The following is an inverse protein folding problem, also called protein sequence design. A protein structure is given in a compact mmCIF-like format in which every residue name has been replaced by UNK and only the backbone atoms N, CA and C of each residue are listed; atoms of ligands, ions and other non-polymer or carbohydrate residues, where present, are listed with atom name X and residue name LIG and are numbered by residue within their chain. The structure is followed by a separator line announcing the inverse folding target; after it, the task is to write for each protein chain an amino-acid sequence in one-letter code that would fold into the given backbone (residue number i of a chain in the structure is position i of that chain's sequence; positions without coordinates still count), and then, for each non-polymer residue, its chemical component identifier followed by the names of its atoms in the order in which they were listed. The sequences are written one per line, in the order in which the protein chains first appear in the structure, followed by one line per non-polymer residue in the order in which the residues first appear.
data_IF_016347095276
#
_entry.id   IF_016347095276
#
_cell.length_a   1.000
_cell.length_b   1.000
_cell.length_c   1.000
_cell.angle_alpha   90.00
_cell.angle_beta   90.00
_cell.angle_gamma   90.00
#
_symmetry.space_group_name_H-M   'P 1'
#
loop_
_entity.id
_entity.type
_entity.pdbx_description
1 polymer ?
#
# COMPACT_ATOMS: atom_id res chain seq x y z
N UNK A 1 -29.48 -102.70 -25.38
CA UNK A 1 -30.13 -104.38 -25.81
C UNK A 1 -31.06 -104.73 -24.83
N UNK A 2 -32.60 -104.02 -24.73
CA UNK A 2 -33.59 -104.22 -23.97
C UNK A 2 -34.75 -104.68 -24.74
N UNK A 3 -35.13 -105.68 -24.00
CA UNK A 3 -36.08 -106.55 -24.85
C UNK A 3 -37.29 -106.21 -24.44
N UNK A 4 -37.62 -105.48 -26.31
CA UNK A 4 -38.66 -104.66 -26.60
C UNK A 4 -40.04 -105.72 -26.38
N UNK A 5 -41.00 -105.71 -24.77
CA UNK A 5 -41.52 -106.78 -24.55
C UNK A 5 -43.02 -106.28 -24.72
N UNK A 6 -43.33 -106.54 -26.15
CA UNK A 6 -44.08 -106.66 -26.75
C UNK A 6 -45.53 -107.86 -26.52
N UNK A 7 -46.49 -107.61 -25.71
CA UNK A 7 -47.14 -108.02 -24.88
C UNK A 7 -47.22 -109.12 -26.17
N UNK A 8 -46.79 -110.46 -25.65
CA UNK A 8 -46.75 -112.21 -26.36
C UNK A 8 -48.87 -112.49 -27.04
N UNK A 9 -49.28 -111.42 -27.46
CA UNK A 9 -50.71 -111.97 -27.90
C UNK A 9 -50.70 -111.54 -29.23
N UNK A 10 -50.82 -112.66 -29.82
CA UNK A 10 -51.04 -112.77 -31.64
C UNK A 10 -52.66 -112.46 -32.08
N UNK A 11 -52.18 -111.85 -33.06
CA UNK A 11 -54.08 -111.97 -33.46
C UNK A 11 -54.82 -112.75 -33.32
N UNK A 12 -54.61 -114.06 -33.32
CA UNK A 12 -55.50 -115.27 -32.98
C UNK A 12 -55.81 -115.39 -32.01
N UNK A 13 -55.39 -114.69 -30.87
CA UNK A 13 -55.80 -114.39 -29.58
C UNK A 13 -57.04 -113.27 -29.18
N UNK A 14 -56.38 -112.32 -30.42
CA UNK A 14 -57.26 -111.12 -30.35
C UNK A 14 -58.78 -111.61 -30.59
N UNK A 15 -58.76 -112.11 -32.02
CA UNK A 15 -60.20 -112.59 -32.76
C UNK A 15 -60.79 -113.99 -32.10
N UNK A 16 -60.45 -113.93 -30.88
CA UNK A 16 -61.20 -115.04 -29.18
C UNK A 16 -62.21 -113.95 -28.89
N UNK A 17 -61.89 -112.23 -28.92
CA UNK A 17 -62.90 -111.66 -27.69
C UNK A 17 -63.50 -110.73 -28.73
N UNK A 18 -62.97 -110.53 -30.05
CA UNK A 18 -63.56 -108.77 -30.51
C UNK A 18 -64.27 -110.16 -31.31
N UNK A 19 -65.59 -109.29 -32.26
CA UNK A 19 -66.35 -109.56 -33.13
C UNK A 19 -66.67 -109.27 -34.89
N UNK A 20 -65.40 -108.74 -34.71
CA UNK A 20 -65.02 -108.38 -36.40
C UNK A 20 -63.65 -108.48 -36.36
N UNK A 21 -63.01 -108.18 -37.56
CA UNK A 21 -62.16 -108.14 -38.00
C UNK A 21 -61.49 -105.99 -37.87
N UNK A 22 -62.48 -105.22 -37.96
CA UNK A 22 -62.23 -103.75 -37.83
C UNK A 22 -61.96 -103.76 -36.78
N UNK A 23 -62.74 -103.92 -35.71
CA UNK A 23 -62.45 -104.41 -33.46
C UNK A 23 -60.76 -104.51 -33.58
N UNK A 24 -60.28 -105.85 -34.01
CA UNK A 24 -58.89 -106.32 -34.24
C UNK A 24 -58.12 -105.09 -34.44
N UNK A 25 -58.35 -104.44 -35.47
CA UNK A 25 -57.61 -103.34 -36.83
C UNK A 25 -57.42 -102.18 -35.34
N UNK A 26 -58.48 -101.59 -34.94
CA UNK A 26 -58.70 -100.61 -34.04
C UNK A 26 -57.84 -100.91 -32.61
N UNK A 27 -57.82 -102.16 -31.86
CA UNK A 27 -57.32 -102.74 -31.09
C UNK A 27 -55.60 -102.43 -30.96
N UNK A 28 -54.96 -103.63 -32.46
CA UNK A 28 -53.34 -103.21 -32.60
C UNK A 28 -53.32 -101.44 -33.03
N UNK A 29 -54.06 -100.89 -33.52
CA UNK A 29 -54.12 -99.36 -33.36
C UNK A 29 -53.70 -98.49 -32.22
N UNK A 30 -54.66 -98.92 -30.92
CA UNK A 30 -54.34 -98.72 -30.08
C UNK A 30 -53.02 -98.54 -28.77
N UNK A 31 -52.52 -100.20 -29.15
CA UNK A 31 -51.22 -100.24 -28.36
C UNK A 31 -50.53 -99.93 -29.19
N UNK A 32 -50.32 -99.79 -30.55
CA UNK A 32 -49.09 -99.12 -30.90
C UNK A 32 -49.08 -97.21 -30.46
N UNK A 33 -50.35 -96.76 -30.85
CA UNK A 33 -50.52 -95.46 -30.28
C UNK A 33 -50.00 -95.37 -28.17
N UNK A 34 -50.39 -95.93 -27.68
CA UNK A 34 -49.90 -96.58 -26.35
C UNK A 34 -48.29 -96.64 -26.28
N UNK A 35 -47.66 -97.32 -26.87
CA UNK A 35 -46.30 -97.31 -26.91
C UNK A 35 -45.20 -96.29 -27.20
N UNK A 36 -46.03 -95.42 -28.43
CA UNK A 36 -45.63 -93.89 -28.97
C UNK A 36 -45.60 -92.76 -27.99
N UNK A 37 -46.97 -92.76 -27.30
CA UNK A 37 -46.93 -92.01 -26.47
C UNK A 37 -46.63 -92.84 -24.83
N UNK A 38 -45.64 -93.65 -25.00
CA UNK A 38 -44.90 -93.76 -23.74
C UNK A 38 -43.22 -93.48 -23.99
N UNK A 39 -42.64 -93.80 -25.39
CA UNK A 39 -41.43 -93.18 -25.77
C UNK A 39 -41.51 -91.56 -25.68
N UNK A 40 -42.69 -91.12 -26.28
CA UNK A 40 -42.70 -89.75 -26.15
C UNK A 40 -42.85 -88.83 -24.72
N UNK A 41 -43.00 -89.34 -23.76
CA UNK A 41 -43.24 -88.84 -22.39
C UNK A 41 -42.18 -89.58 -21.76
N UNK A 42 -41.04 -90.23 -22.25
CA UNK A 42 -39.51 -90.38 -21.70
C UNK A 42 -38.78 -89.06 -22.04
N UNK A 43 -38.59 -89.07 -23.02
CA UNK A 43 -37.89 -87.57 -23.96
C UNK A 43 -38.20 -86.71 -23.89
N UNK A 44 -39.97 -86.18 -23.32
CA UNK A 44 -40.36 -85.47 -23.08
C UNK A 44 -39.45 -84.96 -21.48
N UNK A 45 -40.02 -85.93 -20.53
CA UNK A 45 -39.08 -86.11 -19.10
C UNK A 45 -38.09 -85.26 -19.19
N UNK A 46 -37.09 -85.97 -20.34
CA UNK A 46 -35.56 -85.89 -20.12
C UNK A 46 -35.24 -84.44 -20.69
N UNK A 47 -35.96 -84.26 -21.45
CA UNK A 47 -35.81 -82.67 -21.75
C UNK A 47 -36.13 -81.62 -21.04
N UNK A 48 -37.35 -81.80 -20.26
CA UNK A 48 -37.93 -80.75 -18.91
C UNK A 48 -36.74 -81.09 -17.95
N UNK A 49 -36.04 -82.16 -17.34
CA UNK A 49 -35.09 -82.09 -17.16
C UNK A 49 -33.62 -81.71 -17.32
N UNK A 50 -33.58 -81.73 -18.52
CA UNK A 50 -31.81 -80.80 -19.00
C UNK A 50 -32.63 -79.13 -18.96
N UNK A 51 -33.89 -78.96 -19.96
CA UNK A 51 -34.17 -77.47 -19.71
C UNK A 51 -34.20 -77.00 -17.84
N UNK A 52 -34.43 -77.62 -16.87
CA UNK A 52 -34.79 -77.70 -15.58
C UNK A 52 -33.21 -77.23 -15.36
N UNK A 53 -32.07 -78.41 -15.57
CA UNK A 53 -30.37 -78.01 -15.61
C UNK A 53 -29.83 -77.06 -15.87
N UNK A 54 -30.41 -76.21 -16.84
CA UNK A 54 -29.84 -75.30 -17.42
C UNK A 54 -30.28 -74.06 -16.91
N UNK A 55 -32.13 -74.29 -16.61
CA UNK A 55 -32.14 -73.34 -15.50
C UNK A 55 -31.83 -72.46 -13.89
N UNK A 56 -31.34 -73.80 -13.47
CA UNK A 56 -30.69 -73.53 -12.39
C UNK A 56 -29.30 -73.19 -12.55
N UNK A 57 -28.30 -73.70 -13.48
CA UNK A 57 -27.22 -72.76 -13.54
C UNK A 57 -27.56 -71.55 -14.19
N UNK A 58 -28.09 -71.12 -14.67
CA UNK A 58 -28.90 -69.78 -15.40
C UNK A 58 -29.33 -69.17 -14.30
N UNK A 59 -29.67 -69.57 -13.10
CA UNK A 59 -29.90 -68.81 -11.91
C UNK A 59 -29.27 -68.49 -10.84
N UNK A 60 -27.73 -69.95 -10.64
CA UNK A 60 -26.51 -69.23 -10.13
C UNK A 60 -26.09 -68.13 -10.77
N UNK A 61 -25.87 -67.92 -12.11
CA UNK A 61 -25.03 -66.99 -12.43
C UNK A 61 -25.41 -65.61 -12.43
N UNK A 62 -27.01 -65.30 -12.51
CA UNK A 62 -27.76 -64.37 -11.45
C UNK A 62 -27.55 -64.03 -10.26
N UNK A 63 -27.40 -64.95 -9.91
CA UNK A 63 -26.91 -64.80 -8.13
C UNK A 63 -25.62 -63.68 -8.07
N UNK A 64 -24.37 -64.57 -8.42
CA UNK A 64 -23.49 -64.20 -8.87
C UNK A 64 -23.47 -62.85 -9.18
N UNK A 65 -24.12 -62.53 -10.16
CA UNK A 65 -23.65 -60.98 -11.33
C UNK A 65 -24.17 -59.96 -9.85
N UNK A 66 -25.76 -60.74 -9.36
CA UNK A 66 -26.25 -59.84 -8.36
C UNK A 66 -24.61 -59.51 -7.11
N UNK A 67 -24.89 -60.19 -6.39
CA UNK A 67 -23.51 -60.65 -5.57
C UNK A 67 -22.29 -59.30 -6.23
N UNK A 68 -21.74 -59.50 -7.12
CA UNK A 68 -20.73 -58.60 -7.83
C UNK A 68 -21.15 -56.69 -7.86
N UNK A 69 -22.56 -57.06 -8.40
CA UNK A 69 -23.24 -55.76 -8.28
C UNK A 69 -23.43 -54.76 -7.06
N UNK A 70 -23.87 -55.68 -6.05
CA UNK A 70 -23.59 -55.56 -4.87
C UNK A 70 -22.47 -55.02 -3.89
N UNK A 71 -21.20 -55.75 -4.80
CA UNK A 71 -19.54 -55.29 -4.61
C UNK A 71 -19.63 -53.99 -4.87
N UNK A 72 -19.81 -54.05 -5.88
CA UNK A 72 -19.53 -52.41 -6.93
C UNK A 72 -20.55 -51.43 -6.51
N UNK A 73 -21.66 -52.05 -5.97
CA UNK A 73 -22.18 -50.33 -5.50
C UNK A 73 -22.10 -50.16 -4.02
N UNK A 74 -21.18 -50.87 -3.03
CA UNK A 74 -20.53 -50.74 -1.74
C UNK A 74 -19.22 -50.22 -2.10
N UNK A 75 -18.67 -50.31 -3.00
CA UNK A 75 -17.14 -49.73 -3.86
C UNK A 75 -17.37 -48.42 -3.93
N UNK A 76 -18.46 -48.23 -4.83
CA UNK A 76 -19.38 -46.69 -5.37
C UNK A 76 -19.75 -46.01 -4.45
N UNK A 77 -20.65 -46.73 -2.93
CA UNK A 77 -20.93 -46.45 -1.80
C UNK A 77 -19.28 -45.32 -1.24
N UNK A 78 -18.22 -46.53 -1.26
CA UNK A 78 -17.24 -45.78 -0.43
C UNK A 78 -16.04 -44.77 -1.17
N UNK A 79 -16.45 -44.81 -2.35
CA UNK A 79 -15.61 -43.13 -3.52
C UNK A 79 -16.09 -42.08 -2.23
N UNK A 80 -15.39 -41.41 -2.62
CA UNK A 80 -15.53 -39.34 -1.87
C UNK A 80 -16.19 -39.60 -2.87
N UNK A 81 -17.09 -38.29 -2.21
CA UNK A 81 -18.18 -37.49 -3.11
C UNK A 81 -17.45 -36.43 -3.85
N UNK A 82 -17.26 -36.85 -5.49
CA UNK A 82 -16.60 -35.85 -6.19
C UNK A 82 -18.04 -35.56 -6.60
N UNK A 83 -18.85 -34.58 -5.97
CA UNK A 83 -19.76 -33.50 -6.40
C UNK A 83 -19.09 -32.97 -7.85
N UNK A 84 -19.42 -32.82 -8.78
CA UNK A 84 -18.67 -32.36 -9.59
C UNK A 84 -19.28 -31.09 -9.96
N UNK A 85 -18.70 -29.86 -8.57
CA UNK A 85 -18.44 -28.58 -8.19
C UNK A 85 -18.92 -27.66 -9.57
N UNK A 86 -19.95 -27.05 -9.52
CA UNK A 86 -19.97 -26.20 -10.65
C UNK A 86 -18.76 -25.18 -10.73
N UNK A 87 -18.14 -24.66 -12.07
CA UNK A 87 -17.22 -23.65 -12.22
C UNK A 87 -16.10 -23.22 -11.10
N UNK A 88 -15.46 -24.12 -10.65
CA UNK A 88 -13.94 -23.32 -11.03
C UNK A 88 -13.64 -23.04 -9.60
N UNK A 89 -13.17 -23.74 -8.37
CA UNK A 89 -12.99 -23.86 -6.84
C UNK A 89 -12.44 -25.70 -7.00
N UNK A 90 -11.12 -24.99 -6.91
CA UNK A 90 -10.24 -26.05 -6.33
C UNK A 90 -10.65 -26.62 -4.82
N UNK A 91 -11.43 -27.93 -4.47
CA UNK A 91 -11.38 -28.30 -3.01
C UNK A 91 -10.01 -28.78 -2.72
N UNK A 92 -9.76 -28.04 -1.96
CA UNK A 92 -8.03 -27.76 -1.25
C UNK A 92 -7.76 -28.92 -0.89
N UNK A 93 -9.05 -29.92 -0.06
CA UNK A 93 -8.49 -31.27 0.38
C UNK A 93 -8.40 -32.17 -0.14
N UNK A 94 -8.29 -31.77 -1.96
CA UNK A 94 -7.43 -33.28 -2.60
C UNK A 94 -6.09 -32.73 -3.42
N UNK A 95 -4.81 -33.05 -3.20
CA UNK A 95 -3.75 -32.72 -3.87
C UNK A 95 -2.99 -30.92 -3.74
N UNK A 96 -2.55 -30.88 -2.31
CA UNK A 96 -1.57 -30.11 -1.98
C UNK A 96 -0.06 -30.59 -1.21
N UNK A 97 -0.35 -32.51 -1.42
CA UNK A 97 0.83 -33.34 -0.81
C UNK A 97 2.19 -33.46 -1.68
N UNK A 98 2.24 -32.37 -2.82
CA UNK A 98 3.27 -32.80 -3.70
C UNK A 98 4.10 -31.49 -3.68
N UNK A 99 5.12 -31.76 -3.27
CA UNK A 99 6.50 -30.64 -2.94
C UNK A 99 6.28 -29.83 -4.72
N UNK A 100 6.13 -28.93 -4.83
CA UNK A 100 5.66 -28.12 -6.18
C UNK A 100 7.03 -27.21 -6.38
N UNK A 101 7.91 -27.16 -7.08
CA UNK A 101 8.51 -26.24 -6.93
C UNK A 101 8.71 -25.17 -7.53
N UNK A 102 7.69 -25.12 -8.52
CA UNK A 102 6.77 -23.71 -8.87
C UNK A 102 5.39 -23.72 -8.75
N UNK A 103 4.51 -22.60 -9.10
CA UNK A 103 3.28 -22.64 -9.37
C UNK A 103 3.47 -21.39 -10.46
N UNK A 104 2.45 -21.88 -12.03
CA UNK A 104 2.45 -21.10 -13.34
C UNK A 104 1.24 -20.75 -13.25
N UNK A 105 1.29 -19.14 -13.37
CA UNK A 105 0.29 -18.45 -13.49
C UNK A 105 -0.31 -18.71 -15.29
N UNK A 106 -1.64 -18.58 -15.58
CA UNK A 106 -1.93 -18.27 -16.96
C UNK A 106 -2.12 -16.68 -17.11
N UNK A 107 -0.93 -16.46 -18.21
CA UNK A 107 -0.29 -15.06 -18.70
C UNK A 107 -1.03 -14.40 -19.50
N UNK A 108 -2.01 -14.91 -20.61
CA UNK A 108 -2.96 -14.41 -21.68
C UNK A 108 -4.60 -14.20 -20.74
N UNK A 109 -4.84 -14.90 -19.49
CA UNK A 109 -6.10 -14.80 -19.01
C UNK A 109 -6.23 -13.59 -18.36
N UNK A 110 -7.51 -13.22 -18.89
CA UNK A 110 -8.32 -12.14 -18.38
C UNK A 110 -8.91 -12.05 -16.99
N UNK A 111 -8.29 -11.67 -15.63
CA UNK A 111 -9.07 -11.99 -14.54
C UNK A 111 -10.17 -10.38 -13.62
N UNK A 112 -11.07 -10.45 -13.15
CA UNK A 112 -11.98 -9.65 -12.89
C UNK A 112 -11.26 -9.66 -11.68
N UNK A 113 -11.51 -8.13 -10.94
CA UNK A 113 -10.94 -8.01 -9.52
C UNK A 113 -11.86 -8.78 -8.41
N UNK A 114 -11.12 -9.22 -7.80
CA UNK A 114 -11.34 -9.89 -6.63
C UNK A 114 -10.87 -9.93 -5.32
N UNK A 115 -11.34 -9.75 -4.11
CA UNK A 115 -10.75 -9.52 -2.91
C UNK A 115 -9.78 -11.08 -2.74
N UNK A 116 -8.52 -11.02 -2.19
CA UNK A 116 -8.02 -12.38 -2.11
C UNK A 116 -7.42 -12.99 -3.32
N UNK A 117 -7.72 -12.28 -4.53
CA UNK A 117 -7.40 -13.34 -5.75
C UNK A 117 -5.92 -12.79 -6.05
N UNK A 118 -5.10 -13.69 -6.82
CA UNK A 118 -3.80 -13.23 -7.16
C UNK A 118 -4.08 -13.69 -8.55
N UNK A 119 -3.20 -13.05 -9.33
CA UNK A 119 -3.51 -13.20 -10.74
C UNK A 119 -2.47 -12.51 -11.80
N UNK A 120 -1.44 -12.75 -12.86
CA UNK A 120 -0.74 -12.39 -13.70
C UNK A 120 -1.68 -11.30 -14.28
N UNK A 121 -0.45 -10.40 -14.19
CA UNK A 121 -0.89 -8.72 -15.25
C UNK A 121 -0.15 -8.68 -16.35
N UNK A 122 -0.59 -9.11 -17.50
CA UNK A 122 -0.59 -8.93 -18.42
C UNK A 122 0.81 -7.68 -19.32
N UNK A 123 -0.43 -6.40 -18.62
CA UNK A 123 0.06 -4.37 -18.80
C UNK A 123 1.06 -4.58 -17.37
N UNK A 124 1.41 -4.65 -16.51
CA UNK A 124 2.45 -5.15 -15.76
C UNK A 124 3.21 -5.89 -15.57
N UNK A 125 3.79 -6.98 -16.22
CA UNK A 125 4.71 -7.59 -16.48
C UNK A 125 5.01 -8.65 -15.17
N UNK A 126 3.82 -8.87 -14.25
CA UNK A 126 4.05 -9.25 -12.74
C UNK A 126 2.42 -9.60 -12.08
N UNK A 127 2.92 -10.13 -10.98
CA UNK A 127 1.52 -10.78 -10.30
C UNK A 127 1.08 -9.41 -9.62
N UNK A 128 -0.21 -9.62 -9.46
CA UNK A 128 -0.97 -8.87 -8.96
C UNK A 128 -2.35 -9.58 -8.07
N UNK A 129 -1.97 -8.86 -6.90
CA UNK A 129 -3.19 -9.20 -5.57
C UNK A 129 -4.30 -8.13 -5.51
N UNK A 130 -5.71 -9.02 -5.27
CA UNK A 130 -6.73 -7.92 -5.24
C UNK A 130 -6.79 -7.61 -3.69
N UNK A 131 -7.41 -6.40 -2.97
CA UNK A 131 -7.22 -5.99 -1.70
C UNK A 131 -8.76 -5.39 -1.10
N UNK A 132 -8.97 -5.55 -0.08
CA UNK A 132 -10.46 -4.63 0.16
C UNK A 132 -9.79 -3.28 -0.15
N UNK A 133 -11.43 -2.59 -0.35
CA UNK A 133 -11.12 -1.55 -0.78
C UNK A 133 -11.18 -1.48 -2.58
N UNK A 134 -11.28 -2.27 -3.14
CA UNK A 134 -10.76 -2.09 -5.17
C UNK A 134 -9.48 -1.83 -5.56
N UNK A 135 -8.17 -1.56 -4.23
CA UNK A 135 -6.93 -2.12 -4.53
C UNK A 135 -6.23 -3.05 -5.11
N UNK A 136 -5.70 -3.03 -6.31
CA UNK A 136 -5.04 -4.23 -6.98
C UNK A 136 -2.99 -3.99 -6.68
N UNK A 137 -2.89 -4.49 -6.27
CA UNK A 137 -1.35 -4.21 -5.42
C UNK A 137 -0.38 -5.16 -7.03
N UNK A 138 0.41 -4.61 -7.32
CA UNK A 138 1.05 -5.36 -8.43
C UNK A 138 2.63 -5.54 -7.20
N UNK A 139 2.29 -6.86 -7.32
CA UNK A 139 3.83 -7.51 -6.39
C UNK A 139 4.96 -7.13 -7.17
N UNK A 140 6.21 -6.51 -6.14
CA UNK A 140 7.54 -6.25 -6.64
C UNK A 140 7.64 -4.87 -6.50
N UNK A 141 6.91 -3.87 -7.43
CA UNK A 141 6.43 -2.85 -7.91
C UNK A 141 6.08 -2.19 -7.16
N UNK A 142 5.32 -2.37 -6.46
CA UNK A 142 4.31 -1.20 -4.99
C UNK A 142 4.84 -1.65 -3.92
N UNK A 143 4.33 -0.62 -3.05
CA UNK A 143 4.66 -0.66 -1.54
C UNK A 143 3.41 0.36 -0.87
N UNK A 144 3.01 -0.40 -0.09
CA UNK A 144 1.83 0.34 0.72
C UNK A 144 1.91 0.48 1.95
N UNK A 145 1.96 1.84 2.77
CA UNK A 145 1.60 1.91 4.31
C UNK A 145 0.08 1.53 4.60
N UNK A 146 -0.28 0.59 5.31
CA UNK A 146 -1.53 0.36 6.16
C UNK A 146 -1.99 1.58 7.38
N UNK A 147 -3.10 2.07 6.77
CA UNK A 147 -3.54 3.33 7.80
C UNK A 147 -4.78 3.56 8.10
N UNK A 148 -5.33 3.83 9.28
CA UNK A 148 -6.73 4.20 9.95
C UNK A 148 -6.90 5.99 9.55
N UNK A 149 -7.85 5.65 8.95
CA UNK A 149 -8.78 7.15 8.66
C UNK A 149 -9.60 7.68 9.88
N UNK A 150 -8.93 8.51 11.00
CA UNK A 150 -9.66 9.11 11.88
C UNK A 150 -10.00 10.43 11.65
N UNK A 151 -9.67 11.19 10.64
CA UNK A 151 -10.12 12.34 10.40
C UNK A 151 -11.54 13.00 10.89
N UNK A 152 -12.34 12.18 10.45
CA UNK A 152 -14.12 12.23 10.73
C UNK A 152 -14.48 12.94 9.27
N UNK A 153 -13.66 13.02 8.38
CA UNK A 153 -14.29 12.87 6.81
C UNK A 153 -13.63 12.11 5.94
N UNK A 154 -13.84 11.67 4.80
CA UNK A 154 -13.80 11.06 3.47
C UNK A 154 -12.49 11.48 3.13
N UNK A 155 -11.14 10.70 2.85
CA UNK A 155 -10.22 10.52 2.67
C UNK A 155 -10.14 10.25 0.81
N UNK A 156 -10.06 10.82 0.03
CA UNK A 156 -10.06 10.17 -1.28
C UNK A 156 -9.01 9.94 -1.85
N UNK A 157 -9.20 9.34 -3.01
CA UNK A 157 -8.54 8.49 -3.62
C UNK A 157 -7.50 10.00 -4.21
N UNK A 158 -6.13 9.38 -4.27
CA UNK A 158 -5.23 10.71 -4.40
C UNK A 158 -4.11 11.50 -4.25
N UNK A 159 -5.57 11.47 -2.70
CA UNK A 159 -5.10 12.03 -1.62
C UNK A 159 -3.99 12.60 -1.30
N UNK A 160 -3.05 13.16 -0.97
CA UNK A 160 -1.34 13.46 0.16
C UNK A 160 -1.93 13.06 1.53
N UNK A 161 -1.12 12.34 1.96
CA UNK A 161 -1.41 11.54 3.27
C UNK A 161 -0.03 11.62 4.24
N UNK A 162 -0.45 12.19 5.30
CA UNK A 162 0.77 12.20 6.15
C UNK A 162 0.36 12.18 7.79
N UNK A 163 1.31 12.02 8.53
CA UNK A 163 1.05 12.05 10.07
C UNK A 163 0.52 13.50 10.37
N UNK A 164 -0.31 13.07 11.45
CA UNK A 164 -0.96 14.36 11.58
C UNK A 164 -0.61 14.82 13.33
N UNK A 165 0.62 13.95 13.77
CA UNK A 165 1.07 14.32 15.31
C UNK A 165 1.36 12.65 15.54
N UNK A 166 0.78 12.97 17.71
CA UNK A 166 1.42 12.30 17.87
C UNK A 166 1.28 10.73 17.82
N UNK A 167 1.49 9.28 17.58
CA UNK A 167 1.54 8.47 17.33
C UNK A 167 1.30 7.77 15.69
N UNK A 168 0.40 7.16 14.72
CA UNK A 168 0.30 6.84 14.08
C UNK A 168 -1.31 7.31 13.72
N UNK A 169 -1.34 8.17 13.72
CA UNK A 169 -2.69 9.16 13.59
C UNK A 169 -2.51 9.72 11.75
N UNK A 170 -3.50 9.46 11.21
CA UNK A 170 -3.18 9.75 9.45
C UNK A 170 -3.69 11.32 9.57
N UNK A 171 -3.65 12.05 8.29
CA UNK A 171 -4.60 12.87 7.92
C UNK A 171 -4.12 13.59 6.11
N UNK A 172 -5.19 14.39 5.61
CA UNK A 172 -4.55 14.79 4.42
C UNK A 172 -3.23 16.06 5.00
N UNK A 173 -1.99 15.79 4.29
CA UNK A 173 -0.59 16.35 4.48
C UNK A 173 -0.78 17.97 3.79
N UNK A 174 -0.49 19.13 4.19
CA UNK A 174 -0.43 20.23 3.78
C UNK A 174 1.15 20.85 4.32
N UNK A 175 1.65 20.91 2.83
CA UNK A 175 3.05 21.58 2.95
C UNK A 175 3.44 23.09 3.04
N UNK A 176 2.65 23.96 4.31
CA UNK A 176 2.82 24.90 4.46
C UNK A 176 3.62 25.33 5.68
N UNK A 177 4.42 24.22 5.91
CA UNK A 177 5.36 24.26 7.15
C UNK A 177 5.23 23.88 9.10
N UNK A 178 3.43 23.80 8.89
CA UNK A 178 2.79 23.54 9.67
C UNK A 178 3.01 22.38 10.60
N UNK A 179 3.43 21.12 8.99
CA UNK A 179 4.00 20.06 9.90
C UNK A 179 5.24 19.48 9.38
N UNK A 180 6.33 18.66 9.81
CA UNK A 180 7.34 18.38 9.38
C UNK A 180 7.33 17.66 7.94
N UNK A 181 8.37 18.25 7.54
CA UNK A 181 8.47 17.47 5.63
C UNK A 181 8.26 15.63 6.16
N UNK A 182 9.54 15.35 6.90
CA UNK A 182 9.35 13.63 7.45
C UNK A 182 7.69 13.43 7.53
N UNK A 183 6.80 13.81 8.21
CA UNK A 183 5.61 13.40 8.56
C UNK A 183 4.73 12.93 6.96
N UNK A 184 5.27 13.73 5.73
CA UNK A 184 4.57 13.16 4.49
C UNK A 184 4.59 11.13 4.26
N UNK A 185 3.79 10.71 4.02
CA UNK A 185 3.92 9.37 3.80
C UNK A 185 3.41 8.80 1.64
N UNK A 186 2.72 9.48 1.36
CA UNK A 186 2.16 8.94 0.01
C UNK A 186 1.07 9.48 -0.83
N UNK A 187 0.06 8.88 -1.91
CA UNK A 187 -0.98 8.91 -1.93
C UNK A 187 -2.01 7.68 -1.24
N UNK A 188 -3.20 8.13 -1.45
CA UNK A 188 -4.06 7.77 -0.75
C UNK A 188 -4.34 6.68 -2.26
N UNK A 189 -4.27 5.50 -2.16
CA UNK A 189 -4.71 4.45 -3.41
C UNK A 189 -6.06 3.86 -3.55
N UNK A 190 -7.13 4.27 -2.74
CA UNK A 190 -8.45 4.28 -2.71
C UNK A 190 -9.38 4.88 -1.67
N UNK A 191 -10.40 5.34 -1.94
CA UNK A 191 -11.35 5.79 -0.97
C UNK A 191 -11.34 5.38 0.43
N UNK A 192 -10.67 6.38 1.53
CA UNK A 192 -11.36 5.90 2.51
C UNK A 192 -12.13 6.35 3.43
N UNK A 193 -13.01 5.71 3.97
CA UNK A 193 -14.41 6.64 4.73
C UNK A 193 -13.43 6.61 6.15
N UNK A 194 -14.35 7.49 6.68
CA UNK A 194 -13.71 7.59 8.74
C UNK A 194 -13.97 6.38 9.05
N UNK A 195 -13.26 6.46 10.10
CA UNK A 195 -13.15 5.16 10.94
C UNK A 195 -12.79 4.08 10.50
N UNK A 196 -12.37 3.85 9.06
CA UNK A 196 -12.11 2.53 8.18
C UNK A 196 -10.60 2.62 7.94
N UNK A 197 -9.99 1.35 7.69
CA UNK A 197 -8.63 0.90 7.21
C UNK A 197 -8.71 1.29 5.39
N UNK A 198 -7.41 2.03 5.33
CA UNK A 198 -7.12 1.97 3.70
C UNK A 198 -5.41 1.64 3.54
N UNK A 199 -5.13 2.11 2.61
CA UNK A 199 -3.80 2.07 1.83
C UNK A 199 -3.34 3.48 1.28
N UNK A 200 -2.11 3.56 1.41
CA UNK A 200 -1.71 4.33 1.01
C UNK A 200 -0.48 4.49 0.39
N UNK A 201 -0.20 4.38 -0.95
CA UNK A 201 1.18 4.07 -1.49
C UNK A 201 2.50 4.97 -1.43
N UNK A 202 3.46 4.50 -0.94
CA UNK A 202 4.87 5.30 -0.21
C UNK A 202 5.76 4.64 -1.78
N UNK A 203 5.84 3.94 -2.53
CA UNK A 203 5.87 3.80 -3.69
C UNK A 203 5.26 2.92 -4.74
N UNK A 204 5.15 3.52 -5.93
CA UNK A 204 4.58 2.41 -6.50
C UNK A 204 3.41 3.34 -7.74
N UNK A 205 2.67 2.66 -8.67
CA UNK A 205 1.10 3.39 -8.93
C UNK A 205 0.44 4.20 -8.56
N UNK A 206 -0.14 5.19 -8.85
CA UNK A 206 -1.59 5.00 -8.07
C UNK A 206 -2.56 6.04 -9.63
N UNK A 207 -3.92 4.77 -9.74
CA UNK A 207 -4.49 5.15 -10.95
C UNK A 207 -5.92 5.65 -10.75
N UNK A 208 -6.82 6.19 -11.02
CA UNK A 208 -8.01 6.57 -11.18
C UNK A 208 -7.92 8.11 -10.87
N UNK A 209 -6.85 8.95 -10.77
CA UNK A 209 -7.00 9.91 -9.82
C UNK A 209 -7.03 11.48 -11.36
N UNK A 210 -7.34 12.41 -11.28
CA UNK A 210 -7.61 13.50 -12.33
C UNK A 210 -6.38 13.82 -12.40
N UNK A 211 -5.56 13.84 -13.56
CA UNK A 211 -4.39 14.77 -14.18
C UNK A 211 -4.68 15.37 -15.45
N UNK A 212 -5.85 15.77 -15.92
CA UNK A 212 -6.18 16.68 -16.53
C UNK A 212 -5.09 17.64 -16.80
N UNK A 213 -5.03 18.51 -15.78
CA UNK A 213 -4.21 19.70 -15.65
C UNK A 213 -2.60 19.80 -15.77
N UNK A 214 -2.25 18.72 -15.79
CA UNK A 214 -0.84 17.82 -15.81
C UNK A 214 -0.46 17.71 -17.09
N UNK A 215 0.89 17.46 -17.51
CA UNK A 215 1.17 16.61 -18.65
C UNK A 215 2.00 15.84 -18.46
N UNK A 216 2.40 14.76 -19.39
CA UNK A 216 2.99 13.28 -18.78
C UNK A 216 4.57 13.90 -18.41
N UNK A 217 5.14 13.17 -17.43
CA UNK A 217 6.39 13.66 -17.26
C UNK A 217 6.42 14.97 -16.13
N UNK A 218 4.96 15.65 -16.03
CA UNK A 218 5.42 16.58 -14.77
C UNK A 218 5.96 15.68 -13.40
N UNK A 219 7.23 16.93 -12.75
CA UNK A 219 6.78 16.30 -10.94
C UNK A 219 5.57 17.13 -10.10
N UNK A 220 5.30 15.98 -9.34
CA UNK A 220 3.99 16.41 -8.58
C UNK A 220 4.91 16.96 -7.11
N UNK A 221 4.25 17.85 -6.32
CA UNK A 221 4.77 18.10 -5.10
C UNK A 221 3.47 18.19 -4.10
N UNK A 222 3.51 18.01 -3.06
CA UNK A 222 2.58 18.33 -1.77
C UNK A 222 2.69 19.86 -1.75
N UNK A 223 1.00 19.83 -1.79
CA UNK A 223 0.55 21.12 -2.04
C UNK A 223 0.61 21.90 -0.96
N UNK A 224 1.35 23.42 -0.60
CA UNK A 224 1.47 24.18 0.65
C UNK A 224 -0.67 25.48 1.04
N UNK A 225 -1.11 24.88 0.54
CA UNK A 225 -2.81 26.01 0.27
C UNK A 225 -3.92 24.99 0.37
N UNK A 226 -4.01 23.78 0.06
CA UNK A 226 -5.05 22.68 -0.09
C UNK A 226 -4.37 21.42 0.61
N UNK A 227 -4.85 20.70 1.80
CA UNK A 227 -4.70 19.70 2.45
C UNK A 227 -5.23 18.72 1.42
N UNK A 228 -3.80 18.01 1.25
CA UNK A 228 -4.35 16.52 1.05
C UNK A 228 -4.15 16.75 -0.82
N UNK A 229 -4.20 18.24 -1.44
CA UNK A 229 -3.80 18.16 -2.74
C UNK A 229 -2.51 18.04 -3.29
N UNK A 230 -1.74 18.17 -4.41
CA UNK A 230 -0.81 17.97 -5.35
C UNK A 230 -0.57 18.81 -6.32
N UNK A 231 0.14 19.74 -6.67
CA UNK A 231 0.76 21.08 -7.34
C UNK A 231 1.65 20.12 -8.59
N UNK A 232 2.10 21.02 -9.65
CA UNK A 232 3.17 20.98 -10.48
C UNK A 232 4.17 22.09 -10.11
N UNK A 233 3.50 23.10 -9.38
CA UNK A 233 4.26 24.22 -9.24
C UNK A 233 5.18 23.60 -8.05
N UNK A 234 6.09 24.05 -7.87
CA UNK A 234 7.62 23.52 -7.03
C UNK A 234 7.30 24.59 -5.62
N UNK A 235 6.84 24.38 -4.40
CA UNK A 235 6.58 25.39 -3.68
C UNK A 235 8.24 26.12 -2.89
N UNK A 236 8.19 27.28 -2.23
CA UNK A 236 9.19 28.00 -2.49
C UNK A 236 9.29 28.27 -0.96
N UNK A 237 10.27 28.38 -0.18
CA UNK A 237 10.35 28.65 1.19
C UNK A 237 9.40 30.35 1.63
N UNK A 238 8.72 29.65 2.92
CA UNK A 238 8.84 29.34 3.43
C UNK A 238 8.22 27.37 3.86
N UNK A 239 6.99 27.63 2.57
CA UNK A 239 6.53 26.15 2.05
C UNK A 239 7.92 25.08 2.00
N UNK A 240 7.25 23.70 2.26
CA UNK A 240 8.31 22.62 2.40
C UNK A 240 8.15 22.42 1.23
N UNK A 241 9.06 22.39 0.30
CA UNK A 241 8.92 21.67 -1.76
C UNK A 241 9.29 19.83 -1.02
N UNK A 242 8.27 19.07 -0.84
CA UNK A 242 8.17 17.51 -1.09
C UNK A 242 7.88 16.89 -2.79
N UNK A 243 8.58 16.69 -3.42
CA UNK A 243 8.30 16.14 -4.45
C UNK A 243 8.10 14.96 -4.11
N UNK A 244 6.72 14.33 -4.76
CA UNK A 244 5.69 13.24 -4.47
C UNK A 244 5.75 12.09 -5.02
N UNK A 245 6.00 12.29 -6.39
CA UNK A 245 5.93 11.94 -8.10
C UNK A 245 6.00 12.25 -9.05
N UNK A 246 5.98 11.46 -10.22
CA UNK A 246 5.67 11.82 -11.28
C UNK A 246 4.53 11.56 -12.33
N UNK A 247 3.76 12.53 -13.23
CA UNK A 247 2.60 11.87 -13.28
C UNK A 247 2.95 10.94 -14.87
N UNK A 248 2.38 9.91 -15.39
CA UNK A 248 2.81 8.93 -15.70
C UNK A 248 1.81 8.53 -16.87
N UNK A 249 -0.02 9.30 -16.81
CA UNK A 249 -0.75 9.11 -17.73
C UNK A 249 -1.30 10.47 -17.57
N UNK A 250 -1.93 11.27 -18.77
CA UNK A 250 -3.03 12.38 -18.75
C UNK A 250 -4.26 12.02 -18.88
N UNK A 251 -5.29 11.50 -17.73
CA UNK A 251 -6.49 12.01 -18.37
C UNK A 251 -7.53 11.96 -17.15
N UNK A 252 -8.95 11.98 -17.03
CA UNK A 252 -9.71 11.87 -15.59
C UNK A 252 -9.26 11.12 -14.93
N UNK A 253 -9.16 9.21 -15.54
CA UNK A 253 -8.61 8.40 -14.99
C UNK A 253 -6.72 8.29 -15.18
N UNK A 254 -6.51 9.64 -14.73
CA UNK A 254 -4.69 9.18 -14.59
C UNK A 254 -4.08 8.47 -13.87
N UNK A 255 -2.91 8.61 -14.53
CA UNK A 255 -1.54 7.51 -13.31
C UNK A 255 -0.69 8.50 -12.50
N UNK A 256 0.01 8.70 -11.62
CA UNK A 256 1.23 8.83 -11.00
C UNK A 256 2.08 7.90 -10.43
N UNK A 257 3.21 7.95 -10.89
CA UNK A 257 4.52 7.30 -10.08
C UNK A 257 4.78 7.97 -8.88
N UNK A 258 4.36 7.27 -7.85
CA UNK A 258 4.25 7.71 -6.36
C UNK A 258 5.85 7.36 -5.95
N UNK A 259 6.65 8.61 -5.29
CA UNK A 259 8.15 7.93 -4.99
C UNK A 259 8.32 9.53 -4.25
N UNK A 260 7.94 9.50 -2.98
CA UNK A 260 8.09 11.01 -2.15
C UNK A 260 9.48 10.62 -1.52
N UNK A 261 10.48 11.97 -2.00
CA UNK A 261 11.75 12.21 -1.21
C UNK A 261 11.38 13.21 -0.02
N UNK A 262 11.91 12.41 0.97
CA UNK A 262 11.64 13.31 2.42
C UNK A 262 12.87 13.77 2.49
N UNK A 263 13.13 15.10 2.29
CA UNK A 263 14.05 15.94 2.67
C UNK A 263 13.97 16.55 4.55
N UNK A 264 14.85 15.99 5.21
CA UNK A 264 14.67 16.64 6.51
C UNK A 264 14.78 18.36 6.87
N UNK A 265 13.83 18.95 7.06
CA UNK A 265 13.88 19.91 6.69
C UNK A 265 14.69 20.54 7.73
N UNK A 266 15.00 21.96 7.51
CA UNK A 266 16.46 23.01 7.61
C UNK A 266 15.91 24.01 8.32
N UNK A 267 16.04 24.61 9.46
CA UNK A 267 15.54 25.93 9.87
C UNK A 267 15.98 27.10 9.12
N UNK A 268 15.54 28.01 9.31
CA UNK A 268 16.66 29.56 9.18
C UNK A 268 15.48 30.57 9.83
N UNK A 269 16.23 31.89 9.76
CA UNK A 269 15.64 32.66 9.85
C UNK A 269 16.92 33.92 9.40
N UNK A 270 16.08 35.63 9.46
CA UNK A 270 16.14 36.91 8.72
C UNK A 270 15.50 37.52 9.52
N UNK A 271 16.37 38.64 10.13
CA UNK A 271 16.25 39.83 11.07
C UNK A 271 16.92 40.65 10.52
N UNK A 272 15.88 41.93 11.17
CA UNK A 272 16.97 43.44 11.12
C UNK A 272 16.39 43.78 12.14
N UNK A 273 17.39 45.00 12.74
CA UNK A 273 16.92 46.34 13.05
C UNK A 273 17.36 47.64 11.94
N UNK A 274 15.91 48.28 11.67
CA UNK A 274 15.57 49.22 11.03
C UNK A 274 16.15 50.79 11.31
N UNK A 275 15.86 50.74 12.48
CA UNK A 275 16.20 51.83 13.29
C UNK A 275 17.26 52.12 13.52
N UNK A 276 17.98 52.95 13.75
CA UNK A 276 19.26 53.59 14.66
C UNK A 276 19.15 53.45 16.03
N UNK A 277 20.44 52.68 16.80
CA UNK A 277 20.19 52.72 17.89
C UNK A 277 21.52 53.11 18.57
N UNK A 278 21.95 53.95 19.88
CA UNK A 278 23.01 54.77 20.50
C UNK A 278 22.93 53.88 21.84
N UNK A 279 24.35 53.66 22.43
CA UNK A 279 24.25 53.88 23.20
C UNK A 279 23.92 54.67 24.51
N UNK A 280 23.28 54.54 25.68
CA UNK A 280 22.86 55.15 27.09
C UNK A 280 23.93 55.40 27.73
N UNK A 281 25.21 54.58 27.74
CA UNK A 281 26.04 54.62 28.83
C UNK A 281 27.48 54.43 28.57
N UNK A 282 28.83 54.62 28.51
CA UNK A 282 30.28 53.85 27.75
C UNK A 282 30.49 52.65 28.96
N UNK A 283 31.44 52.34 28.52
CA UNK A 283 31.78 50.67 29.02
C UNK A 283 30.62 49.85 29.52
N UNK A 284 29.10 50.05 28.77
CA UNK A 284 28.41 49.34 29.52
C UNK A 284 27.63 48.14 28.20
N UNK A 285 28.06 47.11 28.32
CA UNK A 285 26.93 46.02 27.70
C UNK A 285 25.47 46.27 27.78
N UNK A 286 25.36 46.35 26.16
CA UNK A 286 23.87 46.73 25.76
C UNK A 286 23.47 45.74 24.76
N UNK A 287 22.47 45.41 24.73
CA UNK A 287 22.02 44.13 24.16
C UNK A 287 21.39 44.65 23.25
N UNK A 288 21.06 44.75 21.53
CA UNK A 288 20.93 45.07 20.15
C UNK A 288 19.25 44.14 19.86
N UNK A 289 18.38 45.05 20.25
CA UNK A 289 17.26 45.27 19.93
C UNK A 289 16.75 44.98 18.28
N UNK A 290 16.44 43.35 17.74
CA UNK A 290 15.96 43.41 16.05
C UNK A 290 14.37 43.53 16.55
N UNK A 291 13.74 44.15 15.44
CA UNK A 291 12.75 45.12 15.23
C UNK A 291 11.90 44.02 13.92
N UNK A 292 12.65 44.16 13.22
CA UNK A 292 11.50 43.16 12.16
C UNK A 292 12.33 41.59 11.58
N UNK A 293 10.87 40.89 11.24
CA UNK A 293 11.51 39.86 11.18
C UNK A 293 11.38 39.69 9.46
N UNK A 294 12.05 39.42 8.69
CA UNK A 294 12.11 39.29 7.01
C UNK A 294 11.91 37.82 6.73
N UNK A 295 12.05 36.89 7.25
CA UNK A 295 11.80 35.43 6.67
C UNK A 295 12.05 34.64 7.97
N UNK A 296 11.54 33.80 8.67
CA UNK A 296 11.56 32.74 9.38
C UNK A 296 10.82 31.38 8.85
N UNK A 297 11.67 30.49 9.53
CA UNK A 297 11.21 28.98 9.86
C UNK A 297 11.69 28.36 10.89
N UNK A 298 11.51 28.04 12.00
CA UNK A 298 12.09 27.56 13.42
C UNK A 298 12.52 28.54 14.20
N UNK A 299 12.98 29.55 13.58
CA UNK A 299 13.76 30.64 14.28
C UNK A 299 13.16 31.94 14.29
N UNK A 300 12.62 32.70 15.69
CA UNK A 300 12.23 33.65 15.47
C UNK A 300 12.61 34.87 16.93
N UNK A 301 12.29 35.87 17.02
CA UNK A 301 12.14 36.79 17.58
C UNK A 301 11.32 36.75 19.13
N UNK A 302 12.26 36.91 20.50
CA UNK A 302 11.64 36.39 21.45
C UNK A 302 11.19 37.69 22.39
N UNK A 303 11.23 36.79 23.88
CA UNK A 303 11.29 38.14 24.87
C UNK A 303 12.17 37.82 25.71
N UNK A 304 12.65 39.39 26.02
CA UNK A 304 12.71 40.38 25.22
C UNK A 304 13.06 40.62 23.59
N UNK A 305 12.90 41.69 23.09
CA UNK A 305 12.97 41.07 21.31
C UNK A 305 14.37 41.38 20.89
N UNK A 306 15.73 41.48 22.34
CA UNK A 306 16.79 41.30 21.62
C UNK A 306 17.07 39.53 21.58
N UNK A 307 16.12 38.82 21.90
CA UNK A 307 16.29 37.30 21.78
C UNK A 307 15.91 36.70 20.26
N UNK A 308 16.55 35.79 20.00
CA UNK A 308 16.73 35.28 18.80
C UNK A 308 16.54 33.79 18.89
N UNK A 309 15.38 33.33 18.76
CA UNK A 309 15.11 31.91 20.01
C UNK A 309 15.19 30.61 18.77
N UNK A 310 15.64 29.93 18.71
CA UNK A 310 15.02 28.75 17.64
C UNK A 310 14.58 27.15 18.27
N UNK A 311 13.48 27.04 17.83
CA UNK A 311 12.46 25.98 18.24
C UNK A 311 12.65 24.68 18.44
N UNK A 312 13.99 24.12 17.18
CA UNK A 312 14.50 23.22 17.31
C UNK A 312 16.16 22.83 17.39
N UNK A 313 16.38 21.66 17.90
CA UNK A 313 17.49 21.77 18.22
C UNK A 313 18.65 21.21 16.94
N UNK A 314 19.94 21.63 16.78
CA UNK A 314 20.34 21.27 15.99
C UNK A 314 21.75 22.35 15.76
N UNK A 315 23.25 22.79 14.87
CA UNK A 315 23.78 23.15 14.55
C UNK A 315 23.28 24.18 13.60
N UNK A 316 23.61 25.31 14.19
CA UNK A 316 23.24 26.97 13.57
C UNK A 316 24.26 27.53 13.43
N UNK A 317 24.12 28.21 12.18
CA UNK A 317 25.43 29.35 11.57
C UNK A 317 25.04 31.06 11.83
N UNK A 318 25.12 31.53 12.22
CA UNK A 318 24.87 33.09 12.56
C UNK A 318 25.48 33.83 11.88
N UNK A 319 24.87 34.40 10.87
CA UNK A 319 25.75 35.14 9.95
C UNK A 319 25.27 36.78 10.35
N UNK A 320 25.73 38.04 10.88
CA UNK A 320 25.33 39.18 11.41
C UNK A 320 26.51 40.35 10.57
N UNK A 321 25.97 41.81 9.97
CA UNK A 321 26.37 42.54 9.41
C UNK A 321 25.72 43.77 10.09
N UNK A 322 27.06 44.29 10.68
CA UNK A 322 26.35 46.22 11.58
C UNK A 322 27.08 46.95 10.64
N UNK A 323 26.37 48.21 10.69
CA UNK A 323 26.66 48.84 10.02
C UNK A 323 26.35 50.28 10.94
N UNK A 324 28.02 50.97 11.19
CA UNK A 324 28.10 51.72 12.08
C UNK A 324 28.59 53.06 11.89
N UNK A 325 28.42 53.93 12.55
CA UNK A 325 28.54 55.22 12.22
C UNK A 325 29.33 56.10 13.85
N UNK A 326 30.11 56.76 13.55
CA UNK A 326 30.30 57.50 14.82
C UNK A 326 30.06 58.91 14.40
N UNK A 327 29.47 59.76 15.49
CA UNK A 327 28.64 61.41 15.89
C UNK A 327 29.73 62.59 15.54
N UNK A 328 31.46 62.16 15.44
CA UNK A 328 32.47 62.82 15.55
C UNK A 328 33.76 62.17 15.22
N UNK A 329 34.81 63.20 15.14
CA UNK A 329 35.84 62.47 14.02
C UNK A 329 36.65 62.40 15.29
N UNK A 330 36.91 61.17 16.37
CA UNK A 330 37.84 60.94 17.59
C UNK A 330 37.60 59.39 17.07
N UNK A 331 38.49 59.10 17.44
CA UNK A 331 38.40 57.27 17.48
C UNK A 331 37.65 56.42 18.60
N UNK A 332 37.03 55.83 18.22
CA UNK A 332 36.36 55.31 19.28
C UNK A 332 36.18 53.71 18.55
N UNK A 333 36.36 52.78 19.83
CA UNK A 333 36.26 51.18 19.58
C UNK A 333 34.82 51.13 19.99
N UNK A 334 34.53 50.00 19.09
CA UNK A 334 33.38 49.53 19.34
C UNK A 334 33.12 48.02 19.24
N UNK A 335 32.64 47.41 19.99
CA UNK A 335 32.94 45.63 20.52
C UNK A 335 31.54 45.23 20.64
N UNK A 336 31.50 44.31 19.27
CA UNK A 336 30.42 43.10 18.93
C UNK A 336 30.36 41.90 19.65
N UNK A 337 29.58 41.41 19.93
CA UNK A 337 29.72 39.86 20.65
C UNK A 337 28.34 39.34 20.54
N UNK A 338 28.58 37.75 20.93
CA UNK A 338 27.16 37.05 21.26
C UNK A 338 26.88 36.42 22.41
N UNK A 339 26.26 36.57 22.58
CA UNK A 339 25.32 35.67 24.14
C UNK A 339 24.52 34.55 23.99
N UNK A 340 24.79 34.02 24.19
CA UNK A 340 24.07 32.20 24.21
C UNK A 340 22.85 32.11 25.61
N UNK A 341 21.78 32.00 25.73
CA UNK A 341 20.62 31.70 26.98
C UNK A 341 21.56 32.85 28.51
N UNK A 342 21.95 34.13 28.03
CA UNK A 342 22.21 34.84 28.99
C UNK A 342 23.31 34.84 28.88
N UNK A 343 24.36 34.19 28.80
CA UNK A 343 26.12 33.98 28.66
C UNK A 343 26.47 34.39 27.56
N UNK A 344 27.55 35.09 27.77
CA UNK A 344 28.45 35.61 26.28
C UNK A 344 29.19 34.82 26.34
N UNK A 345 29.58 34.06 24.65
CA UNK A 345 30.15 33.14 24.02
C UNK A 345 31.58 33.77 24.30
N UNK A 346 32.75 32.97 24.37
CA UNK A 346 33.88 33.07 24.50
C UNK A 346 34.27 33.08 23.31
N UNK A 347 35.48 34.22 23.22
CA UNK A 347 36.11 34.33 22.13
C UNK A 347 35.11 34.76 21.09
N UNK A 348 33.85 35.48 21.31
CA UNK A 348 32.72 35.93 20.18
C UNK A 348 33.06 37.35 19.98
N UNK A 349 33.61 38.04 20.78
CA UNK A 349 34.00 39.87 20.56
C UNK A 349 34.67 39.87 19.20
N UNK A 350 34.34 40.90 18.20
CA UNK A 350 35.14 41.70 17.31
C UNK A 350 35.39 42.96 18.11
N UNK A 351 36.61 43.77 17.66
CA UNK A 351 36.51 45.19 18.02
C UNK A 351 36.70 45.60 16.64
N UNK A 352 35.99 47.18 16.08
CA UNK A 352 35.77 47.85 15.23
C UNK A 352 36.40 49.16 15.70
N UNK A 353 37.89 50.19 15.40
CA UNK A 353 37.35 51.15 15.32
C UNK A 353 37.01 52.47 14.52
N UNK A 354 36.42 53.10 15.10
CA UNK A 354 35.79 54.17 13.93
C UNK A 354 36.26 55.30 14.15
N UNK A 355 37.00 55.70 13.22
CA UNK A 355 37.68 57.25 12.93
C UNK A 355 37.50 59.10 12.51
N UNK A 356 35.96 58.49 11.60
CA UNK A 356 35.30 59.91 11.01
C UNK A 356 33.97 59.64 11.40
N UNK A 357 33.45 61.03 11.79
CA UNK A 357 32.43 61.22 12.04
C UNK A 357 31.23 60.87 10.71
N UNK A 358 32.05 60.96 9.47
CA UNK A 358 31.09 61.03 8.65
C UNK A 358 31.21 60.23 7.53
N UNK A 359 32.11 58.59 8.41
CA UNK A 359 32.49 57.88 7.60
C UNK A 359 31.10 56.42 7.63
N UNK A 360 30.23 55.95 7.32
CA UNK A 360 29.59 54.71 7.37
C UNK A 360 30.33 53.30 7.13
N UNK A 361 30.74 52.49 8.13
CA UNK A 361 31.46 51.39 7.99
C UNK A 361 30.53 50.05 8.74
N UNK A 362 31.04 49.10 7.77
CA UNK A 362 30.11 48.02 7.81
C UNK A 362 30.95 46.75 8.45
N UNK A 363 30.67 46.02 9.85
CA UNK A 363 31.49 44.95 10.81
C UNK A 363 30.22 43.51 10.45
N UNK A 364 31.28 42.58 9.85
CA UNK A 364 30.48 41.56 9.97
C UNK A 364 31.05 40.55 10.87
N UNK A 365 30.50 39.29 10.64
CA UNK A 365 30.67 37.88 11.76
C UNK A 365 30.15 37.01 11.37
N UNK A 366 30.24 35.96 11.28
CA UNK A 366 30.01 34.46 11.59
C UNK A 366 30.11 33.57 12.59
N UNK A 367 29.17 33.29 12.87
CA UNK A 367 29.29 32.53 14.63
C UNK A 367 28.40 31.41 14.44
N UNK A 368 29.07 29.72 14.50
CA UNK A 368 28.29 28.73 14.77
C UNK A 368 28.18 27.89 15.92
N UNK A 369 27.11 27.71 16.25
CA UNK A 369 26.79 27.35 17.28
C UNK A 369 26.08 26.22 17.42
N UNK A 370 26.00 25.12 18.51
CA UNK A 370 25.17 23.90 18.77
C UNK A 370 23.83 24.91 19.74
N UNK A 371 22.73 24.35 19.05
CA UNK A 371 21.61 25.19 20.02
C UNK A 371 21.19 23.79 19.83
N UNK A 372 19.96 23.81 21.21
CA UNK A 372 19.16 23.33 21.63
C UNK A 372 17.31 23.34 21.57
N UNK A 373 16.57 22.83 21.26
CA UNK A 373 15.07 23.34 21.31
C UNK A 373 14.88 24.60 22.20
N UNK A 374 14.10 25.89 22.12
CA UNK A 374 14.00 26.95 23.31
C UNK A 374 15.63 27.73 23.68
N UNK A 375 17.00 26.92 23.26
CA UNK A 375 17.53 28.05 23.30
C UNK A 375 17.74 29.40 22.89
N UNK A 376 18.27 30.44 22.80
CA UNK A 376 18.63 31.77 22.23
C UNK A 376 19.73 32.54 22.20
N UNK A 377 19.76 33.38 21.60
CA UNK A 377 21.08 33.98 21.03
C UNK A 377 20.26 35.07 20.99
N UNK A 378 21.41 36.81 22.06
CA UNK A 378 21.72 37.78 21.66
C UNK A 378 23.36 38.40 20.87
N UNK A 379 22.57 39.49 20.35
CA UNK A 379 23.85 40.47 19.64
C UNK A 379 24.02 41.63 21.01
N UNK A 380 25.14 41.58 21.15
CA UNK A 380 25.63 42.84 22.34
C UNK A 380 26.39 43.42 21.44
N UNK A 381 26.50 44.47 22.10
CA UNK A 381 27.67 45.86 22.00
C UNK A 381 28.08 46.88 22.83
N UNK A 382 29.26 47.32 22.75
CA UNK A 382 29.82 48.23 23.82
C UNK A 382 30.88 49.39 23.50
N UNK A 383 30.91 50.62 24.00
CA UNK A 383 32.22 51.35 23.84
C UNK A 383 32.55 51.60 24.71
N UNK A 384 33.79 52.53 25.02
CA UNK A 384 34.13 53.20 26.11
C UNK A 384 33.50 54.61 25.61
N UNK A 385 32.77 55.20 24.63
CA UNK A 385 32.42 56.13 24.19
C UNK A 385 31.13 56.18 23.40
N UNK A 386 30.45 57.04 23.90
CA UNK A 386 28.75 57.26 23.33
C UNK A 386 28.57 58.11 22.25
N UNK A 387 29.76 58.43 21.06
CA UNK A 387 29.49 59.09 20.15
C UNK A 387 29.59 57.45 19.04
N UNK A 388 29.12 56.64 19.37
CA UNK A 388 29.00 55.58 18.60
C UNK A 388 27.46 55.09 18.05
N UNK A 389 27.18 54.51 16.75
CA UNK A 389 25.89 54.62 16.65
C UNK A 389 26.05 53.62 15.77
N UNK A 390 25.01 52.41 15.88
CA UNK A 390 24.33 51.60 15.04
C UNK A 390 23.14 52.11 14.08
N UNK A 391 23.76 52.55 12.64
CA UNK A 391 23.10 53.23 12.02
C UNK A 391 22.16 53.20 11.13
N UNK A 392 21.04 53.05 10.66
CA UNK A 392 20.42 52.86 9.51
C UNK A 392 20.30 54.09 9.06
N UNK A 393 19.80 53.53 7.67
CA UNK A 393 19.58 54.96 6.44
C UNK A 393 18.01 54.91 5.91
N UNK A 394 17.43 56.36 6.20
CA UNK A 394 16.51 56.30 5.40
C UNK A 394 16.30 55.84 4.01
N UNK A 395 15.17 55.51 3.19
CA UNK A 395 15.16 55.28 1.65
C UNK A 395 15.32 56.71 0.92
N UNK A 396 16.08 57.00 0.28
CA UNK A 396 16.19 58.17 -0.97
C UNK A 396 15.43 58.17 -2.28
N UNK A 397 15.63 58.81 -2.83
CA UNK A 397 15.11 59.00 -4.49
C UNK A 397 16.38 57.68 -5.35
N UNK A 398 17.27 57.91 -4.62
CA UNK A 398 18.25 56.98 -5.64
C UNK A 398 18.98 55.69 -5.16
N UNK A 399 18.33 55.81 -3.57
CA UNK A 399 18.62 53.87 -3.06
C UNK A 399 17.58 54.08 -1.87
N UNK A 400 16.96 52.30 -1.80
CA UNK A 400 16.42 52.63 -0.75
C UNK A 400 17.11 52.38 0.70
N UNK A 401 16.15 52.09 1.53
CA UNK A 401 16.70 51.82 3.00
C UNK A 401 17.79 51.09 3.55
N UNK A 402 18.27 50.81 4.66
CA UNK A 402 19.36 50.66 5.01
C UNK A 402 19.03 50.57 6.24
N UNK A 403 19.05 48.83 6.65
CA UNK A 403 18.96 48.39 8.14
C UNK A 403 20.45 48.71 8.78
N UNK A 404 20.16 49.20 10.73
CA UNK A 404 21.66 49.22 10.83
C UNK A 404 22.17 48.09 11.23
N UNK A 405 21.47 46.72 11.59
CA UNK A 405 21.26 45.65 11.96
C UNK A 405 20.93 44.17 11.13
N UNK A 406 21.59 43.42 10.45
CA UNK A 406 21.04 41.95 9.67
C UNK A 406 21.51 41.10 10.10
N UNK A 407 20.89 40.03 10.65
CA UNK A 407 20.85 38.94 11.12
C UNK A 407 20.90 37.70 10.20
N UNK A 408 21.20 36.83 9.72
CA UNK A 408 20.82 35.38 9.45
C UNK A 408 21.41 34.18 10.11
N UNK A 409 20.53 33.49 10.27
CA UNK A 409 20.59 32.35 10.77
C UNK A 409 20.21 31.25 10.29
N UNK A 410 20.83 30.27 9.73
CA UNK A 410 20.73 29.32 9.07
C UNK A 410 21.27 28.04 9.80
N UNK A 411 20.71 27.02 10.17
CA UNK A 411 20.64 25.46 10.51
C UNK A 411 21.71 24.99 9.41
N UNK A 412 22.68 24.65 9.75
CA UNK A 412 23.83 23.86 8.73
C UNK A 412 23.74 22.18 8.99
N UNK A 413 23.51 21.46 10.48
CA UNK A 413 23.27 20.43 10.76
C UNK A 413 21.91 20.08 11.25
N UNK A 414 21.36 19.03 11.86
CA UNK A 414 20.65 19.01 12.69
C UNK A 414 21.10 18.31 13.70
#
# INVERSE_FOLDING_TARGET
MATDKRLGINRNDLAKFLPDQRSIKAFENLFVDVDNNQEINVDLINTVSLSSENAGANAILALALIEAINQLAELKATEPNNVLLEENKIDVNYVLSNITDYLDFDTANTYDFSVARLAWSANDDTLSIGHTGGVVQQIGEETFARVTNNTGSLIQNGSVIGLTGSGTAIGKYIANGTLPSNYCLGLATQDIANTQRGRVTVYGRVRGINTTAYVVGDIIYADPTTAGAFTKVKPTAPNISIPLGIVTLVAIDGEVFVRPILEQQRYFGSFSLTASASLASVNTATAITLNTTNVSNGVALGSPASRVVVANSGLYSFVVSFQLSATNSSIKDVYLWFRKNGVDIPNSTIVHSLESGSAKTVQSRNYTISMNAGDYIELYWASPDNGVQLSAIASTAFSPAAPAVTLNVNQIQQ
#
